data_IF_200950320396
#
_entry.id   IF_200950320396
#
_cell.length_a   1.000
_cell.length_b   1.000
_cell.length_c   1.000
_cell.angle_alpha   90.00
_cell.angle_beta   90.00
_cell.angle_gamma   90.00
#
_symmetry.space_group_name_H-M   'P 1'
#
loop_
_entity.id
_entity.type
_entity.pdbx_description
1 polymer ?
#
# COMPACT_ATOMS: atom_id res chain seq x y z
N UNK A 1 -6.55 35.78 -38.81
CA UNK A 1 -5.39 34.76 -38.45
C UNK A 1 -4.59 34.57 -37.02
N UNK A 2 -5.19 35.67 -36.54
CA UNK A 2 -4.89 35.95 -34.77
C UNK A 2 -5.87 35.02 -33.77
N UNK A 3 -7.03 34.97 -34.04
CA UNK A 3 -7.85 34.46 -33.46
C UNK A 3 -7.67 32.82 -33.12
N UNK A 4 -7.47 32.15 -34.09
CA UNK A 4 -7.72 30.68 -34.07
C UNK A 4 -6.23 30.29 -33.34
N UNK A 5 -4.99 31.47 -33.30
CA UNK A 5 -3.68 31.10 -32.67
C UNK A 5 -4.20 30.89 -30.92
N UNK A 6 -5.12 31.44 -30.23
CA UNK A 6 -5.97 31.54 -29.04
C UNK A 6 -6.80 30.24 -28.51
N UNK A 7 -7.47 29.39 -29.57
CA UNK A 7 -8.34 28.87 -29.54
C UNK A 7 -7.29 27.24 -29.02
N UNK A 8 -5.95 27.12 -29.53
CA UNK A 8 -5.05 25.89 -29.86
C UNK A 8 -4.33 26.05 -28.39
N UNK A 9 -3.94 27.49 -28.08
CA UNK A 9 -3.61 27.92 -26.71
C UNK A 9 -4.37 27.18 -25.37
N UNK A 10 -5.55 27.52 -25.35
CA UNK A 10 -6.44 26.89 -24.72
C UNK A 10 -6.90 25.58 -24.01
N UNK A 11 -6.49 25.08 -25.19
CA UNK A 11 -6.42 23.47 -25.28
C UNK A 11 -5.80 22.84 -24.40
N UNK A 12 -4.07 23.80 -24.37
CA UNK A 12 -2.69 22.99 -23.44
C UNK A 12 -2.92 23.41 -22.60
N UNK A 13 -3.59 24.44 -22.04
CA UNK A 13 -4.50 24.19 -20.68
C UNK A 13 -5.59 23.96 -19.80
N UNK A 14 -6.31 23.42 -20.39
CA UNK A 14 -7.11 22.57 -20.34
C UNK A 14 -6.39 20.70 -20.20
N UNK A 15 -5.23 21.01 -19.62
CA UNK A 15 -4.72 19.66 -18.76
C UNK A 15 -6.01 19.04 -18.39
N UNK A 16 -7.17 17.78 -18.94
CA UNK A 16 -7.80 17.04 -18.20
C UNK A 16 -6.90 16.10 -17.46
N UNK A 17 -5.96 16.42 -16.04
CA UNK A 17 -5.73 15.04 -15.16
C UNK A 17 -6.67 14.15 -14.88
N UNK A 18 -6.75 13.47 -15.91
CA UNK A 18 -7.89 11.90 -15.72
C UNK A 18 -7.41 11.67 -14.56
N UNK A 19 -8.26 12.22 -13.26
CA UNK A 19 -8.15 11.59 -12.16
C UNK A 19 -8.26 10.13 -12.76
N UNK A 20 -6.76 9.38 -11.83
CA UNK A 20 -7.18 8.01 -12.15
C UNK A 20 -7.81 7.15 -11.67
N UNK A 21 -8.58 6.82 -11.53
CA UNK A 21 -9.69 6.00 -10.54
C UNK A 21 -9.00 4.29 -10.47
N UNK A 22 -8.62 4.04 -8.91
CA UNK A 22 -7.97 3.11 -8.23
C UNK A 22 -9.16 2.29 -8.01
N UNK A 23 -9.35 0.74 -8.28
CA UNK A 23 -10.47 -0.53 -7.61
C UNK A 23 -9.52 -1.13 -7.10
N UNK A 24 -9.65 -1.42 -5.41
CA UNK A 24 -8.84 -2.67 -5.00
C UNK A 24 -9.90 -3.88 -5.35
N UNK A 25 -8.94 -4.78 -6.18
CA UNK A 25 -9.84 -6.03 -6.78
C UNK A 25 -9.96 -6.77 -5.13
N UNK A 26 -8.92 -7.20 -4.73
CA UNK A 26 -9.17 -8.09 -3.44
C UNK A 26 -7.65 -7.68 -2.23
N UNK A 27 -7.63 -8.31 -1.45
CA UNK A 27 -6.51 -8.38 -0.20
C UNK A 27 -6.69 -9.65 0.15
N UNK A 28 -5.06 -10.19 0.40
CA UNK A 28 -4.99 -11.09 1.11
C UNK A 28 -3.38 -10.96 1.82
N UNK A 29 -3.82 -12.36 3.02
CA UNK A 29 -2.49 -12.10 4.19
C UNK A 29 -2.31 -13.56 3.88
N UNK A 30 -1.74 -13.88 2.42
CA UNK A 30 -1.00 -15.11 2.28
C UNK A 30 0.02 -16.35 3.82
N UNK A 31 0.42 -15.25 4.44
CA UNK A 31 1.41 -15.66 5.84
C UNK A 31 1.71 -14.83 6.98
N UNK A 32 1.15 -15.38 7.91
CA UNK A 32 1.45 -14.54 9.59
C UNK A 32 2.21 -15.34 10.43
N UNK A 33 2.67 -14.89 10.99
CA UNK A 33 3.22 -15.55 12.24
C UNK A 33 2.48 -15.84 13.33
N UNK A 34 2.07 -16.52 14.25
CA UNK A 34 1.03 -17.13 14.87
C UNK A 34 2.03 -16.79 16.31
N UNK A 35 3.38 -16.92 16.47
CA UNK A 35 4.20 -16.29 17.99
C UNK A 35 3.67 -14.80 17.83
N UNK A 36 3.65 -14.61 16.79
CA UNK A 36 3.71 -12.91 16.85
C UNK A 36 2.55 -12.17 16.75
N UNK A 37 1.45 -12.70 15.98
CA UNK A 37 0.06 -12.57 15.53
C UNK A 37 -0.92 -13.38 15.78
N UNK A 38 -2.25 -13.07 15.83
CA UNK A 38 -3.19 -13.71 15.75
C UNK A 38 -3.57 -13.91 13.69
N UNK A 39 -4.53 -14.39 13.45
CA UNK A 39 -5.15 -15.03 11.99
C UNK A 39 -5.86 -13.58 11.44
N UNK A 40 -4.96 -12.95 10.58
CA UNK A 40 -5.48 -11.31 9.78
C UNK A 40 -7.11 -11.63 9.69
N UNK A 41 -7.96 -10.88 9.67
CA UNK A 41 -9.16 -10.56 9.20
C UNK A 41 -8.98 -9.63 8.05
N UNK A 42 -9.14 -9.83 6.67
CA UNK A 42 -8.85 -9.26 5.53
C UNK A 42 -9.67 -9.27 4.58
N UNK A 43 -10.28 -8.20 4.21
CA UNK A 43 -11.23 -8.50 2.75
C UNK A 43 -11.69 -6.84 2.41
N UNK A 44 -12.15 -6.57 1.21
CA UNK A 44 -12.36 -5.47 0.76
C UNK A 44 -13.87 -5.23 0.88
N UNK A 45 -14.18 -4.11 1.16
CA UNK A 45 -15.74 -3.34 1.52
C UNK A 45 -16.00 -3.15 -0.05
N UNK A 46 -17.61 -3.30 0.29
CA UNK A 46 -18.09 -2.77 -1.06
C UNK A 46 -18.28 -1.51 -1.70
N UNK A 47 -18.03 -0.65 -0.72
CA UNK A 47 -17.41 1.03 -0.47
C UNK A 47 -15.61 0.98 -1.40
N UNK A 48 -15.20 -0.49 -1.53
CA UNK A 48 -14.27 -0.27 -2.43
C UNK A 48 -12.60 0.09 -1.51
N UNK A 49 -12.97 0.21 0.42
CA UNK A 49 -12.33 0.21 1.35
C UNK A 49 -11.49 -0.98 2.10
N UNK A 50 -10.55 -0.94 2.60
CA UNK A 50 -9.98 -2.27 3.02
C UNK A 50 -10.10 -2.93 4.20
N UNK A 51 -10.59 -3.36 4.79
CA UNK A 51 -10.72 -3.97 6.28
C UNK A 51 -9.66 -4.57 6.23
N UNK A 52 -8.79 -4.65 7.53
CA UNK A 52 -7.97 -5.42 7.86
C UNK A 52 -8.08 -5.58 9.67
N UNK A 53 -8.16 -6.17 10.22
CA UNK A 53 -8.09 -6.58 11.92
C UNK A 53 -6.99 -7.76 12.01
N UNK A 54 -6.45 -7.30 13.29
CA UNK A 54 -5.17 -8.33 13.80
C UNK A 54 -5.18 -7.75 15.19
N UNK A 55 -4.18 -8.97 15.88
CA UNK A 55 -3.61 -8.34 17.54
C UNK A 55 -2.59 -8.91 17.22
N UNK A 56 -1.46 -8.17 17.58
CA UNK A 56 0.01 -8.25 18.01
C UNK A 56 -0.22 -8.72 19.24
N UNK A 57 0.21 -10.15 19.63
CA UNK A 57 0.30 -11.13 20.52
C UNK A 57 1.59 -10.78 21.72
N UNK A 58 2.75 -10.68 20.84
CA UNK A 58 3.91 -10.20 20.96
C UNK A 58 4.52 -9.23 20.13
N UNK A 59 5.31 -8.13 20.97
CA UNK A 59 6.05 -7.08 20.03
C UNK A 59 7.30 -7.82 19.52
N UNK A 60 6.86 -7.27 18.04
CA UNK A 60 8.04 -7.45 17.08
C UNK A 60 9.46 -7.50 17.96
N UNK A 61 10.72 -8.21 17.27
CA UNK A 61 11.65 -7.12 17.52
C UNK A 61 12.51 -6.23 17.09
N UNK A 62 13.03 -5.28 17.65
CA UNK A 62 13.79 -3.89 17.20
C UNK A 62 14.15 -4.14 15.80
N UNK A 63 15.11 -5.32 15.28
CA UNK A 63 15.32 -5.49 14.27
C UNK A 63 14.82 -5.74 12.94
N UNK A 64 13.19 -6.27 13.01
CA UNK A 64 11.88 -6.19 12.21
C UNK A 64 12.27 -5.59 10.75
N UNK A 65 12.66 -5.86 9.65
CA UNK A 65 12.69 -5.03 8.52
C UNK A 65 11.35 -5.53 7.98
N UNK A 66 10.87 -4.61 7.33
CA UNK A 66 9.47 -4.30 6.44
C UNK A 66 9.85 -4.31 5.03
N UNK A 67 9.29 -5.04 3.85
CA UNK A 67 9.81 -4.62 2.63
C UNK A 67 8.54 -4.47 1.94
N UNK A 68 8.73 -3.93 0.68
CA UNK A 68 7.43 -2.88 0.07
C UNK A 68 7.58 -3.43 -1.40
N UNK A 69 6.74 -3.01 -2.23
CA UNK A 69 6.97 -3.30 -3.47
C UNK A 69 5.64 -2.84 -3.98
N UNK A 70 5.78 -2.46 -5.14
CA UNK A 70 4.43 -2.28 -6.21
C UNK A 70 5.41 -3.22 -8.03
N UNK A 71 4.26 -4.10 -8.12
CA UNK A 71 4.20 -4.81 -9.19
C UNK A 71 2.80 -4.64 -10.13
N UNK A 72 3.41 -4.20 -11.69
CA UNK A 72 2.28 -4.36 -12.74
C UNK A 72 2.27 -5.46 -13.20
N UNK A 73 1.23 -5.26 -13.97
CA UNK A 73 0.61 -6.96 -14.70
C UNK A 73 1.31 -6.72 -15.98
N UNK A 74 1.50 -7.73 -16.47
CA UNK A 74 1.72 -8.22 -17.95
C UNK A 74 1.24 -9.80 -17.95
N UNK A 75 0.62 -9.88 -19.39
CA UNK A 75 -0.18 -11.19 -19.81
C UNK A 75 -1.13 -11.50 -18.41
N UNK A 76 -1.35 -11.14 -17.63
CA UNK A 76 -2.07 -12.10 -16.04
C UNK A 76 -1.24 -12.01 -15.34
N UNK A 77 -0.02 -12.14 -15.51
CA UNK A 77 0.99 -12.47 -14.22
C UNK A 77 1.24 -10.99 -13.42
N UNK A 78 1.92 -10.65 -12.23
CA UNK A 78 2.22 -9.29 -11.31
C UNK A 78 4.11 -9.31 -11.75
N UNK A 79 4.48 -9.15 -12.79
CA UNK A 79 5.90 -9.59 -13.26
C UNK A 79 6.86 -7.83 -13.48
N UNK A 80 5.83 -7.08 -13.84
CA UNK A 80 6.66 -5.95 -14.00
C UNK A 80 6.83 -5.20 -13.07
N UNK A 81 8.07 -4.75 -12.51
CA UNK A 81 8.63 -3.82 -11.52
C UNK A 81 8.58 -2.42 -12.13
N UNK A 82 7.57 -1.62 -11.03
CA UNK A 82 7.54 -0.34 -11.31
C UNK A 82 8.75 0.41 -10.87
N UNK A 83 9.76 0.20 -10.67
CA UNK A 83 10.68 0.56 -9.18
C UNK A 83 10.70 1.15 -7.65
N UNK A 84 9.03 1.11 -7.73
CA UNK A 84 8.75 1.36 -6.67
C UNK A 84 8.88 0.16 -5.73
N UNK A 85 10.21 -0.14 -4.53
CA UNK A 85 10.49 -0.99 -3.62
C UNK A 85 11.01 -0.41 -2.85
N UNK A 86 11.23 -0.55 -1.47
CA UNK A 86 11.52 -0.23 -0.15
C UNK A 86 11.57 -1.08 0.77
N UNK A 87 12.90 -1.05 1.04
CA UNK A 87 13.12 -2.24 2.13
C UNK A 87 13.88 -1.54 3.45
N UNK A 88 13.53 -1.00 4.58
CA UNK A 88 14.25 -0.53 5.74
C UNK A 88 13.67 -1.18 6.91
N UNK A 89 14.09 -0.45 8.14
CA UNK A 89 13.62 -1.46 9.42
C UNK A 89 11.84 -1.12 9.01
N UNK A 90 10.90 -1.66 10.18
CA UNK A 90 9.59 -1.50 10.17
C UNK A 90 9.41 -0.07 11.19
N UNK A 91 9.89 0.32 12.18
CA UNK A 91 10.18 1.75 12.51
C UNK A 91 10.66 2.89 11.68
N UNK A 92 11.72 3.05 10.72
CA UNK A 92 11.80 3.75 9.38
C UNK A 92 10.76 3.77 8.65
N UNK A 93 10.38 2.75 8.44
CA UNK A 93 9.04 3.01 7.20
C UNK A 93 7.54 3.49 7.81
N UNK A 94 6.95 3.71 9.02
CA UNK A 94 6.57 4.45 9.56
C UNK A 94 6.55 6.14 9.51
N UNK A 95 8.28 6.44 9.01
CA UNK A 95 7.72 7.79 8.54
C UNK A 95 8.14 8.01 7.16
N UNK A 96 8.26 6.86 6.32
CA UNK A 96 7.97 7.10 4.99
C UNK A 96 6.71 7.44 4.37
N UNK A 97 6.72 8.89 3.64
CA UNK A 97 5.74 9.49 3.01
C UNK A 97 4.57 9.18 1.97
N UNK A 98 5.39 7.54 1.26
CA UNK A 98 4.12 7.21 0.37
C UNK A 98 3.45 6.71 1.22
N UNK A 99 2.44 5.37 0.14
CA UNK A 99 1.82 4.62 0.23
C UNK A 99 1.51 3.91 1.92
N UNK A 100 3.01 2.82 1.62
CA UNK A 100 2.62 2.33 2.84
C UNK A 100 2.96 2.97 4.64
N UNK A 101 3.74 3.91 5.08
CA UNK A 101 3.44 4.89 6.16
C UNK A 101 2.53 5.32 6.63
N UNK A 102 1.63 5.89 5.56
CA UNK A 102 0.61 6.15 6.02
C UNK A 102 -0.48 5.22 6.45
N UNK A 103 -0.43 3.90 5.73
CA UNK A 103 -1.48 2.98 5.86
C UNK A 103 -1.06 2.36 7.47
N UNK A 104 -0.49 1.96 7.75
CA UNK A 104 0.55 1.84 9.01
C UNK A 104 0.24 2.12 9.72
N UNK A 105 0.04 3.75 9.84
CA UNK A 105 -0.49 5.15 11.37
C UNK A 105 -1.72 4.29 10.69
N UNK A 106 -2.98 4.17 10.11
CA UNK A 106 -4.26 4.30 9.70
C UNK A 106 -4.48 3.06 10.57
N UNK A 107 -3.67 1.80 10.95
CA UNK A 107 -3.70 0.68 11.13
C UNK A 107 -3.22 0.54 12.70
N UNK A 108 -2.71 1.46 13.24
CA UNK A 108 -2.57 1.97 14.31
C UNK A 108 -1.09 1.64 14.49
N UNK A 109 -0.19 1.73 14.12
CA UNK A 109 1.23 1.57 14.34
C UNK A 109 1.99 3.33 14.16
N UNK A 110 2.57 3.10 15.44
CA UNK A 110 3.47 4.85 16.08
C UNK A 110 4.53 4.56 15.74
N UNK A 111 5.26 5.99 15.95
CA UNK A 111 6.90 6.13 15.66
C UNK A 111 6.94 6.03 17.33
N UNK A 112 6.28 6.58 18.60
CA UNK A 112 6.90 6.62 19.97
C UNK A 112 7.14 5.24 20.42
N UNK A 113 5.76 4.14 19.93
CA UNK A 113 6.06 2.87 20.65
C UNK A 113 5.81 1.90 19.48
N UNK A 114 7.42 2.36 18.97
CA UNK A 114 7.99 1.49 17.59
C UNK A 114 8.92 0.63 18.34
N UNK A 115 8.97 -0.87 18.69
CA UNK A 115 8.14 -1.80 17.59
C UNK A 115 6.88 -1.83 18.66
N UNK A 116 5.75 -1.80 17.83
CA UNK A 116 4.76 -1.86 18.70
C UNK A 116 4.18 -2.83 19.69
N UNK A 117 3.81 -2.13 20.73
CA UNK A 117 3.61 -3.36 22.04
C UNK A 117 2.22 -4.54 21.74
N UNK A 118 1.96 -5.45 22.62
CA UNK A 118 0.51 -6.06 22.16
C UNK A 118 -0.77 -5.31 22.48
N UNK A 119 -1.38 -5.98 21.21
CA UNK A 119 -2.74 -5.04 21.64
C UNK A 119 -3.07 -6.09 19.69
N UNK A 120 -4.27 -5.06 19.95
CA UNK A 120 -5.45 -5.04 18.53
C UNK A 120 -5.45 -3.82 17.71
N UNK A 121 -4.77 -4.29 16.44
CA UNK A 121 -4.35 -3.29 15.43
C UNK A 121 -5.07 -3.31 14.07
N UNK A 122 -5.58 -2.40 13.69
CA UNK A 122 -6.54 -2.58 12.74
C UNK A 122 -7.18 -1.65 12.29
N UNK A 123 -8.19 -1.20 11.13
CA UNK A 123 -8.98 -0.45 10.80
C UNK A 123 -10.30 -1.00 9.17
N UNK A 124 -11.57 -0.15 9.70
CA UNK A 124 -12.46 -1.17 9.29
C UNK A 124 -12.70 -0.23 7.66
N UNK A 125 -12.44 0.90 7.63
CA UNK A 125 -12.43 1.89 6.56
C UNK A 125 -10.68 2.75 6.14
N UNK A 126 -9.50 1.27 5.52
CA UNK A 126 -8.61 1.87 5.68
C UNK A 126 -8.86 2.42 3.68
N UNK A 127 -8.10 3.81 3.70
CA UNK A 127 -8.23 4.14 2.10
C UNK A 127 -6.85 4.33 1.64
N UNK A 128 -6.64 3.55 0.19
CA UNK A 128 -5.30 3.38 0.45
C UNK A 128 -4.94 5.02 -0.26
N UNK A 129 -4.32 5.94 0.59
CA UNK A 129 -3.98 7.27 0.15
C UNK A 129 -3.48 7.67 -1.83
N UNK A 130 -4.32 7.84 -2.29
CA UNK A 130 -4.08 7.92 -4.24
C UNK A 130 -3.24 8.96 -4.63
N UNK A 131 -3.62 10.08 -4.30
CA UNK A 131 -2.41 11.01 -4.12
C UNK A 131 -0.83 10.76 -3.86
N UNK A 132 -0.43 10.17 -3.01
CA UNK A 132 0.47 9.34 -3.11
C UNK A 132 1.29 8.39 -3.98
N UNK A 133 0.26 8.09 -4.76
CA UNK A 133 0.55 7.03 -5.32
C UNK A 133 1.58 7.85 -6.71
N UNK A 134 2.57 7.35 -6.69
CA UNK A 134 3.36 7.89 -8.05
C UNK A 134 3.11 8.28 -9.46
N UNK A 135 3.25 9.61 -9.70
CA UNK A 135 2.69 10.34 -11.07
C UNK A 135 2.90 9.09 -12.50
N UNK A 136 3.78 8.24 -12.34
CA UNK A 136 4.12 7.54 -12.84
C UNK A 136 3.33 6.03 -13.38
N UNK A 137 2.51 5.96 -12.15
CA UNK A 137 1.54 4.75 -12.11
C UNK A 137 0.60 4.99 -13.36
N UNK A 138 0.53 4.45 -14.50
CA UNK A 138 -0.36 4.03 -15.58
C UNK A 138 -1.67 3.15 -15.58
N UNK A 139 -2.41 3.82 -16.34
CA UNK A 139 -3.74 2.47 -16.26
C UNK A 139 -3.28 1.11 -16.51
N UNK A 140 -2.79 0.56 -15.52
CA UNK A 140 -2.75 -1.38 -15.34
C UNK A 140 -3.27 -2.03 -14.01
N UNK A 141 -3.72 -3.37 -14.30
CA UNK A 141 -3.65 -4.01 -12.62
C UNK A 141 -1.85 -3.97 -12.01
N UNK A 142 -1.94 -3.96 -11.13
CA UNK A 142 -1.21 -3.88 -9.96
C UNK A 142 -0.96 -4.82 -8.63
N UNK A 143 0.04 -5.25 -7.85
CA UNK A 143 0.21 -5.77 -6.62
C UNK A 143 1.06 -4.74 -5.79
N UNK A 144 0.32 -4.52 -4.52
CA UNK A 144 0.89 -3.87 -3.26
C UNK A 144 1.41 -5.05 -3.04
N UNK A 145 3.07 -5.17 -2.65
CA UNK A 145 3.26 -6.25 -1.64
C UNK A 145 3.62 -6.01 -0.48
N UNK A 146 3.41 -6.02 0.64
CA UNK A 146 3.79 -5.77 2.03
C UNK A 146 4.41 -7.05 2.87
N UNK A 147 5.74 -6.64 2.86
CA UNK A 147 6.35 -8.23 3.80
C UNK A 147 7.22 -8.17 4.93
N UNK A 148 6.75 -8.35 6.30
CA UNK A 148 7.84 -7.92 7.71
C UNK A 148 8.43 -9.39 7.94
N UNK A 149 10.20 -9.19 8.07
CA UNK A 149 10.92 -10.22 8.55
C UNK A 149 11.58 -10.02 9.35
N UNK A 150 12.03 -10.88 10.16
CA UNK A 150 13.51 -10.89 11.17
C UNK A 150 14.06 -11.85 10.91
N UNK A 151 14.74 -12.02 10.76
CA UNK A 151 16.38 -12.94 10.89
C UNK A 151 16.33 -13.58 9.67
N UNK A 152 15.50 -12.97 8.50
CA UNK A 152 14.95 -14.05 7.20
C UNK A 152 14.29 -14.57 7.35
N UNK A 153 13.38 -14.42 8.37
CA UNK A 153 12.22 -15.44 8.58
C UNK A 153 10.62 -14.41 8.62
N UNK A 154 9.61 -15.50 8.01
CA UNK A 154 8.75 -14.03 7.30
C UNK A 154 7.40 -14.22 8.76
N UNK A 155 7.27 -12.72 9.16
CA UNK A 155 5.88 -12.55 10.03
C UNK A 155 5.03 -12.36 9.82
N UNK A 156 4.77 -11.72 8.58
CA UNK A 156 3.58 -11.01 8.22
C UNK A 156 3.81 -11.10 6.91
N UNK A 157 2.69 -11.43 6.03
CA UNK A 157 2.88 -10.65 4.33
C UNK A 157 1.13 -10.50 4.23
N UNK A 158 1.48 -9.66 3.28
CA UNK A 158 -0.23 -8.80 3.44
C UNK A 158 -0.46 -8.34 1.81
N UNK A 159 -0.81 -8.55 0.51
CA UNK A 159 -0.93 -8.70 -0.90
C UNK A 159 -2.47 -7.74 -0.96
N UNK A 160 -2.23 -6.76 -1.95
CA UNK A 160 -3.58 -6.14 -2.54
C UNK A 160 -3.31 -6.00 -3.99
N UNK A 161 -4.51 -5.97 -4.17
CA UNK A 161 -4.31 -6.32 -5.83
C UNK A 161 -5.62 -5.22 -6.34
N UNK A 162 -4.60 -4.34 -7.17
CA UNK A 162 -5.95 -3.23 -7.34
C UNK A 162 -5.43 -2.73 -9.05
N UNK A 163 -6.75 -2.30 -9.42
CA UNK A 163 -6.86 -1.87 -11.15
C UNK A 163 -6.92 0.00 -11.18
N UNK A 164 -6.00 0.27 -11.75
CA UNK A 164 -5.88 1.49 -12.06
C UNK A 164 -6.52 1.66 -13.87
N UNK A 165 -7.23 2.82 -13.64
CA UNK A 165 -8.05 3.31 -14.97
C UNK A 165 -7.50 4.57 -15.39
#
# INVERSE_FOLDING_TARGET
>A
MILTLFIVLAAQFFGVKGALEIVIEDIVCPFFSKEYLTEPDVYVNADNQVFLNFSIVKSFPTETQSYFQLLGASMGEYVIHTGLELQMSLCEMLDEPIIVGPILQIVGFDKPNCPSPPGVYGNENIEIPMELMPDEVIPNKYLISWELTYKEEKLLVIMIYIHVH
#
